data_IF_886004278864
#
_entry.id   IF_886004278864
#
_cell.length_a   1.000
_cell.length_b   1.000
_cell.length_c   1.000
_cell.angle_alpha   90.00
_cell.angle_beta   90.00
_cell.angle_gamma   90.00
#
_symmetry.space_group_name_H-M   'P 1'
#
loop_
_entity.id
_entity.type
_entity.pdbx_description
1 polymer ?
#
# COMPACT_ATOMS: atom_id res chain seq x y z
N UNK A 1 -19.24 -9.45 -10.45
CA UNK A 1 -18.37 -9.67 -9.56
C UNK A 1 -19.61 -10.12 -8.04
N UNK A 2 -20.17 -11.57 -8.09
CA UNK A 2 -20.35 -12.35 -7.30
C UNK A 2 -19.79 -12.79 -6.22
N UNK A 3 -20.49 -11.86 -5.01
CA UNK A 3 -19.58 -11.66 -3.13
C UNK A 3 -20.43 -12.56 -2.99
N UNK A 4 -19.78 -14.11 -2.70
CA UNK A 4 -19.84 -15.44 -1.82
C UNK A 4 -19.48 -14.74 -0.21
N UNK A 5 -20.10 -14.46 0.90
CA UNK A 5 -19.99 -14.11 2.03
C UNK A 5 -19.95 -15.32 2.73
N UNK A 6 -18.76 -15.80 3.33
CA UNK A 6 -18.33 -16.89 4.05
C UNK A 6 -18.42 -15.68 5.66
N UNK A 7 -19.68 -16.26 6.57
CA UNK A 7 -19.93 -15.44 8.19
C UNK A 7 -18.44 -16.02 8.50
N UNK A 8 -18.16 -15.04 9.14
CA UNK A 8 -17.68 -15.31 10.54
C UNK A 8 -17.89 -16.38 11.20
N UNK A 9 -17.67 -16.99 11.85
CA UNK A 9 -18.28 -17.79 12.94
C UNK A 9 -17.46 -17.41 14.19
N UNK A 10 -18.08 -17.37 15.04
CA UNK A 10 -17.86 -17.06 16.88
C UNK A 10 -16.11 -17.31 17.14
N UNK A 11 -16.36 -18.86 16.65
CA UNK A 11 -15.24 -20.05 16.91
C UNK A 11 -13.76 -19.59 16.02
N UNK A 12 -13.85 -18.37 15.51
CA UNK A 12 -12.50 -18.39 14.36
C UNK A 12 -11.67 -17.38 15.32
N UNK A 13 -10.86 -17.99 16.20
CA UNK A 13 -9.96 -16.99 17.49
C UNK A 13 -9.27 -16.62 16.30
N UNK A 14 -8.16 -17.26 15.68
CA UNK A 14 -7.59 -16.31 14.39
C UNK A 14 -7.95 -15.39 13.82
N UNK A 15 -9.14 -14.88 13.02
CA UNK A 15 -9.91 -14.15 12.59
C UNK A 15 -10.49 -12.60 13.86
N UNK A 16 -10.25 -13.21 14.63
CA UNK A 16 -10.86 -12.61 16.07
C UNK A 16 -9.54 -11.93 16.23
N UNK A 17 -8.56 -12.86 16.59
CA UNK A 17 -7.22 -12.04 17.03
C UNK A 17 -6.48 -11.16 16.26
N UNK A 18 -6.51 -11.13 15.34
CA UNK A 18 -6.39 -10.39 13.90
C UNK A 18 -6.79 -9.31 13.65
N UNK A 19 -8.38 -9.14 13.77
CA UNK A 19 -9.47 -8.24 13.57
C UNK A 19 -9.59 -7.48 14.71
N UNK A 20 -9.22 -7.51 15.93
CA UNK A 20 -9.16 -7.32 16.80
C UNK A 20 -7.72 -6.36 17.47
N UNK A 21 -6.59 -6.64 16.76
CA UNK A 21 -5.79 -5.44 16.24
C UNK A 21 -5.44 -4.99 15.34
N UNK A 22 -6.39 -3.72 15.20
CA UNK A 22 -6.10 -2.73 13.91
C UNK A 22 -5.00 -2.43 13.21
N UNK A 23 -4.05 -3.48 12.70
CA UNK A 23 -3.04 -3.55 11.87
C UNK A 23 -3.05 -3.19 10.42
N UNK A 24 -2.84 -1.88 10.14
CA UNK A 24 -3.36 -1.55 8.81
C UNK A 24 -2.03 -1.48 7.81
N UNK A 25 -2.57 -1.59 6.76
CA UNK A 25 -1.12 -1.47 5.76
C UNK A 25 -1.13 -0.52 4.86
N UNK A 26 0.39 0.11 4.44
CA UNK A 26 0.68 1.28 3.27
C UNK A 26 1.74 0.48 2.68
N UNK A 27 0.92 0.88 1.33
CA UNK A 27 2.33 1.11 0.11
C UNK A 27 3.61 1.78 0.99
N UNK A 28 4.81 1.39 0.97
CA UNK A 28 6.09 1.44 1.65
C UNK A 28 7.15 1.39 0.89
N UNK A 29 7.71 1.52 -0.20
CA UNK A 29 9.05 1.58 -0.50
C UNK A 29 10.23 2.02 0.31
N UNK A 30 12.07 1.27 0.25
CA UNK A 30 12.42 2.19 0.75
C UNK A 30 13.61 2.30 -0.06
N UNK A 31 13.30 2.87 -1.44
CA UNK A 31 14.85 3.09 -2.22
C UNK A 31 15.96 4.32 -1.39
N UNK A 32 17.09 4.08 -2.27
CA UNK A 32 18.18 4.97 -1.91
C UNK A 32 18.06 5.98 -3.18
N UNK A 33 17.55 5.42 -4.17
CA UNK A 33 17.27 5.86 -5.65
C UNK A 33 16.11 5.89 -6.54
N UNK A 34 16.06 6.79 -7.64
CA UNK A 34 14.90 6.46 -7.98
C UNK A 34 14.72 6.01 -9.20
N UNK A 35 13.65 5.69 -9.73
CA UNK A 35 13.35 3.73 -10.79
C UNK A 35 14.21 3.76 -11.66
N UNK A 36 14.93 2.65 -12.12
CA UNK A 36 15.99 2.68 -13.01
C UNK A 36 14.69 2.92 -14.52
N UNK A 37 13.91 2.29 -14.57
CA UNK A 37 12.97 2.27 -15.61
C UNK A 37 12.30 3.56 -15.87
N UNK A 38 12.31 4.25 -14.72
CA UNK A 38 11.67 5.94 -15.10
C UNK A 38 12.90 6.83 -14.74
N UNK A 39 13.68 6.77 -14.67
CA UNK A 39 14.80 7.96 -14.27
C UNK A 39 14.73 8.81 -14.33
N UNK A 40 14.40 9.57 -15.75
CA UNK A 40 14.14 10.49 -16.40
C UNK A 40 12.98 11.39 -15.47
N UNK A 41 11.70 10.47 -15.55
CA UNK A 41 11.07 11.74 -14.89
C UNK A 41 10.79 12.00 -13.74
N UNK A 42 11.27 10.66 -12.68
CA UNK A 42 11.41 10.85 -11.18
C UNK A 42 12.44 11.86 -10.79
N UNK A 43 13.55 12.06 -11.93
CA UNK A 43 14.39 13.06 -11.29
C UNK A 43 13.83 14.07 -11.56
N UNK A 44 13.33 14.61 -12.92
CA UNK A 44 13.20 15.79 -12.94
C UNK A 44 11.66 16.23 -11.71
N UNK A 45 10.73 14.93 -11.41
CA UNK A 45 10.17 15.11 -10.24
C UNK A 45 10.46 15.89 -9.14
N UNK A 46 11.59 15.08 -8.65
CA UNK A 46 12.24 15.48 -7.33
C UNK A 46 12.76 16.96 -7.73
N UNK A 47 13.62 17.46 -8.68
CA UNK A 47 14.48 18.36 -9.04
C UNK A 47 14.01 19.95 -8.09
N UNK A 48 12.98 20.28 -8.48
CA UNK A 48 12.71 20.94 -7.48
C UNK A 48 12.14 20.78 -6.04
N UNK A 49 13.05 20.07 -5.54
CA UNK A 49 12.57 19.83 -4.00
C UNK A 49 13.89 20.18 -3.30
N UNK A 50 14.12 20.35 -1.98
CA UNK A 50 15.22 20.59 -1.21
C UNK A 50 15.81 18.90 -1.03
N UNK A 51 17.45 18.89 -1.30
CA UNK A 51 17.61 17.44 -1.42
C UNK A 51 17.36 16.39 0.12
N UNK A 52 17.24 17.35 0.80
CA UNK A 52 16.60 16.27 1.97
C UNK A 52 15.31 15.58 1.98
N UNK A 53 14.99 16.10 1.12
CA UNK A 53 12.78 15.53 0.29
C UNK A 53 13.39 14.57 -0.69
N UNK A 54 14.06 14.84 -1.55
CA UNK A 54 14.37 13.94 -2.84
C UNK A 54 14.57 11.78 -2.63
N UNK A 55 15.45 11.67 -1.85
CA UNK A 55 14.71 10.49 -1.20
C UNK A 55 13.22 10.00 -1.19
N UNK A 56 12.79 10.61 -0.15
CA UNK A 56 11.39 10.52 0.06
C UNK A 56 10.15 10.79 -1.12
N UNK A 57 10.61 11.61 -2.20
CA UNK A 57 10.22 11.75 -3.24
C UNK A 57 9.63 10.63 -4.15
N UNK A 58 11.57 9.72 -3.78
CA UNK A 58 11.25 8.62 -4.90
C UNK A 58 10.94 7.47 -4.11
N UNK A 59 10.78 7.60 -2.84
CA UNK A 59 10.24 6.45 -2.16
C UNK A 59 8.46 6.58 -2.51
N UNK A 60 8.10 7.47 -2.35
CA UNK A 60 6.61 7.91 -2.86
C UNK A 60 6.03 7.90 -3.79
N UNK A 61 6.74 8.21 -5.20
CA UNK A 61 7.00 7.62 -6.27
C UNK A 61 6.84 6.06 -6.40
N UNK A 62 7.99 5.14 -5.97
CA UNK A 62 7.69 4.52 -6.58
C UNK A 62 6.62 3.44 -5.46
N UNK A 63 6.17 4.16 -4.34
CA UNK A 63 4.91 3.24 -3.88
C UNK A 63 3.76 3.76 -4.37
N UNK A 64 3.66 4.58 -5.09
CA UNK A 64 2.78 5.27 -5.70
C UNK A 64 2.57 4.10 -6.98
N UNK A 65 3.54 3.24 -7.88
CA UNK A 65 3.87 2.14 -8.70
C UNK A 65 3.62 1.33 -8.07
N UNK A 66 3.83 0.87 -7.14
CA UNK A 66 3.70 0.14 -6.08
C UNK A 66 1.79 -0.51 -6.26
N UNK A 67 1.29 0.57 -5.99
CA UNK A 67 -0.42 0.94 -5.61
C UNK A 67 -0.93 0.19 -6.77
N UNK A 68 -0.27 0.25 -7.88
CA UNK A 68 -0.55 0.12 -9.62
C UNK A 68 -1.91 1.52 -10.08
N UNK A 69 -1.39 2.13 -9.41
CA UNK A 69 -2.49 3.71 -9.47
C UNK A 69 -1.32 4.97 -9.25
N UNK A 70 -0.45 4.59 -10.68
CA UNK A 70 0.61 5.57 -10.99
C UNK A 70 0.05 6.85 -12.56
N UNK A 71 -0.16 8.27 -11.73
CA UNK A 71 -0.68 8.81 -10.85
C UNK A 71 -1.35 8.94 -10.70
N UNK A 72 -2.06 9.39 -9.28
CA UNK A 72 -3.28 9.72 -9.05
C UNK A 72 -3.55 11.17 -8.24
N UNK A 73 -4.43 12.08 -8.64
CA UNK A 73 -4.57 12.86 -7.43
C UNK A 73 -4.74 12.69 -5.90
N UNK A 74 -4.95 11.66 -5.73
CA UNK A 74 -5.35 10.67 -4.48
C UNK A 74 -3.95 10.79 -3.75
N UNK A 75 -3.06 10.80 -4.35
CA UNK A 75 -1.26 10.58 -3.73
C UNK A 75 -0.69 12.11 -3.44
N UNK A 76 -1.37 13.03 -3.37
CA UNK A 76 -0.71 14.34 -3.97
C UNK A 76 -1.00 15.02 -2.80
N UNK A 77 -0.70 15.78 -1.66
CA UNK A 77 -1.39 16.39 -0.64
C UNK A 77 -1.92 17.46 -1.09
N UNK A 78 -1.52 18.07 -2.16
CA UNK A 78 -2.72 19.32 -2.86
C UNK A 78 -3.28 18.96 -4.34
N UNK A 79 -3.30 17.31 -4.42
CA UNK A 79 -3.80 17.02 -5.62
C UNK A 79 -3.60 17.78 -6.91
N UNK A 80 -2.43 18.23 -7.17
CA UNK A 80 -2.35 19.13 -8.54
C UNK A 80 -0.53 18.43 -9.02
N UNK A 81 0.34 19.07 -8.09
CA UNK A 81 2.01 18.87 -8.41
C UNK A 81 2.77 18.03 -7.66
N UNK A 82 3.40 17.04 -8.86
CA UNK A 82 4.08 15.56 -8.45
C UNK A 82 5.65 16.13 -7.26
N UNK A 83 5.44 17.16 -6.58
CA UNK A 83 6.36 17.61 -6.26
C UNK A 83 6.04 17.11 -4.38
N UNK A 84 4.91 17.16 -4.33
CA UNK A 84 3.55 16.88 -3.25
C UNK A 84 3.38 15.69 -2.89
N UNK A 85 3.51 14.60 -3.53
CA UNK A 85 3.46 13.29 -3.40
C UNK A 85 3.84 12.72 -2.24
N UNK A 86 2.93 11.98 -1.64
CA UNK A 86 3.06 11.28 0.19
C UNK A 86 2.45 10.44 0.11
N UNK A 87 2.48 9.19 -1.07
CA UNK A 87 1.77 7.70 -1.44
C UNK A 87 1.85 7.12 -0.08
N UNK A 88 3.21 7.33 1.01
CA UNK A 88 3.21 6.39 1.45
C UNK A 88 2.94 6.84 3.01
N UNK A 89 1.99 7.97 3.16
CA UNK A 89 1.94 8.54 4.62
C UNK A 89 -0.13 8.22 4.05
N UNK A 90 -0.61 7.47 3.43
CA UNK A 90 -1.53 7.60 2.93
C UNK A 90 -2.12 5.74 3.11
N UNK A 91 -3.23 5.52 3.87
CA UNK A 91 -3.72 3.97 3.89
C UNK A 91 -4.75 3.75 3.01
N UNK A 92 -3.97 2.78 2.11
CA UNK A 92 -5.20 2.14 0.75
C UNK A 92 -6.06 1.61 1.42
N UNK A 93 -7.30 2.00 0.97
CA UNK A 93 -8.50 1.02 1.12
C UNK A 93 -8.33 -0.03 0.49
N UNK A 94 -7.73 -0.34 -1.12
CA UNK A 94 -7.74 -1.61 -1.96
C UNK A 94 -6.93 -2.06 -1.42
N UNK A 95 -5.70 -1.69 -0.46
CA UNK A 95 -4.59 -2.75 0.05
C UNK A 95 -5.06 -3.58 1.16
N UNK A 96 -5.38 -2.88 1.75
CA UNK A 96 -6.32 -3.22 3.72
C UNK A 96 -7.24 -4.32 3.01
N UNK A 97 -8.14 -4.59 2.05
CA UNK A 97 -8.93 -5.04 1.48
C UNK A 97 -8.58 -6.58 0.95
N UNK A 98 -7.66 -6.51 0.48
CA UNK A 98 -6.74 -7.80 0.10
C UNK A 98 -6.24 -8.16 1.07
N UNK A 99 -5.46 -7.67 1.85
CA UNK A 99 -4.97 -8.01 3.18
C UNK A 99 -5.71 -8.82 3.62
N UNK A 100 -7.06 -8.32 4.02
CA UNK A 100 -7.89 -8.68 4.88
C UNK A 100 -8.49 -9.97 4.15
N UNK A 101 -8.90 -9.82 2.62
CA UNK A 101 -8.81 -11.68 1.73
C UNK A 101 -8.16 -12.41 2.36
N UNK A 102 -6.88 -12.06 1.57
CA UNK A 102 -5.33 -13.01 2.16
C UNK A 102 -5.54 -13.39 3.71
N UNK A 103 -5.65 -13.16 4.34
CA UNK A 103 -6.06 -13.48 6.09
C UNK A 103 -6.83 -14.42 6.38
N UNK A 104 -7.90 -14.08 5.58
CA UNK A 104 -8.78 -15.07 5.09
C UNK A 104 -8.83 -16.39 4.14
N UNK A 105 -8.45 -16.27 3.72
CA UNK A 105 -7.51 -17.37 2.60
C UNK A 105 -6.56 -18.38 4.13
N UNK A 106 -5.51 -17.70 4.24
CA UNK A 106 -4.57 -18.51 5.06
C UNK A 106 -4.74 -18.95 6.50
N UNK A 107 -6.28 -18.47 7.07
CA UNK A 107 -7.08 -19.17 8.07
C UNK A 107 -7.60 -20.61 7.77
N UNK A 108 -8.32 -19.93 5.96
CA UNK A 108 -9.03 -21.17 6.05
C UNK A 108 -7.89 -21.91 5.76
N UNK A 109 -7.00 -22.38 4.87
CA UNK A 109 -5.82 -22.94 4.91
C UNK A 109 -5.10 -23.80 6.19
N UNK A 110 -4.67 -22.68 6.88
CA UNK A 110 -4.29 -22.94 7.75
C UNK A 110 -5.29 -23.95 9.13
N UNK A 111 -6.27 -24.24 9.07
CA UNK A 111 -7.85 -25.06 9.55
C UNK A 111 -7.52 -26.28 8.71
N UNK A 112 -7.08 -26.47 7.94
CA UNK A 112 -7.04 -27.85 6.68
C UNK A 112 -6.16 -28.43 6.35
N UNK A 113 -4.79 -28.08 6.59
CA UNK A 113 -3.48 -27.96 6.47
C UNK A 113 -2.96 -28.41 7.97
N UNK A 114 -3.08 -27.43 8.56
CA UNK A 114 -2.08 -26.82 10.02
C UNK A 114 -2.72 -28.11 11.10
N UNK A 115 -2.23 -28.90 10.93
CA UNK A 115 -2.24 -30.16 12.02
C UNK A 115 -0.67 -30.28 13.11
#
# INVERSE_FOLDING_TARGET
>A
MVYEYHTVTADDEFLLSVMINFIIYNSKILSHFCSPEEYRSDFFAADNVPEIRRRQIWNDINSAAESGWDFSSRWLSNSKTMDTIETSNIVPVDLNALMCWNMEILAHLHGEIGK
#
